data_IF_758389825305
#
_entry.id   IF_758389825305
#
_cell.length_a   1.000
_cell.length_b   1.000
_cell.length_c   1.000
_cell.angle_alpha   90.00
_cell.angle_beta   90.00
_cell.angle_gamma   90.00
#
_symmetry.space_group_name_H-M   'P 1'
#
loop_
_entity.id
_entity.type
_entity.pdbx_description
1 polymer ?
#
# COMPACT_ATOMS: atom_id res chain seq x y z
N UNK A 1 -85.86 21.18 8.76
CA UNK A 1 -84.97 20.37 7.36
C UNK A 1 -83.59 21.41 6.76
N UNK A 2 -84.05 22.68 6.48
CA UNK A 2 -83.05 23.60 5.36
C UNK A 2 -82.03 23.86 6.94
N UNK A 3 -81.99 24.29 8.05
CA UNK A 3 -80.92 24.44 8.57
C UNK A 3 -80.06 23.05 8.96
N UNK A 4 -80.44 21.80 9.30
CA UNK A 4 -79.96 20.28 9.28
C UNK A 4 -79.57 20.43 7.95
N UNK A 5 -79.24 20.81 6.71
CA UNK A 5 -78.79 20.42 5.50
C UNK A 5 -77.77 21.65 5.92
N UNK A 6 -77.27 22.75 5.85
CA UNK A 6 -76.75 23.41 6.38
C UNK A 6 -75.55 23.22 6.97
N UNK A 7 -75.96 22.28 8.35
CA UNK A 7 -75.36 21.62 9.13
C UNK A 7 -74.00 20.64 8.33
N UNK A 8 -75.32 19.84 7.69
CA UNK A 8 -74.24 18.88 7.30
C UNK A 8 -73.34 19.05 6.11
N UNK A 9 -73.89 20.33 5.33
CA UNK A 9 -73.32 20.91 4.42
C UNK A 9 -71.56 21.44 4.84
N UNK A 10 -71.75 22.06 6.19
CA UNK A 10 -70.42 22.53 6.80
C UNK A 10 -70.16 21.50 7.88
N UNK A 11 -70.31 20.86 8.38
CA UNK A 11 -69.64 19.23 8.31
C UNK A 11 -68.53 18.48 7.31
N UNK A 12 -69.24 17.77 6.09
CA UNK A 12 -68.91 18.20 5.41
C UNK A 12 -67.46 18.38 4.94
N UNK A 13 -67.01 19.97 4.88
CA UNK A 13 -66.48 20.82 4.43
C UNK A 13 -64.99 20.51 5.62
N UNK A 14 -65.45 20.60 6.69
CA UNK A 14 -64.56 20.15 7.89
C UNK A 14 -63.87 18.49 7.42
N UNK A 15 -64.32 18.07 7.51
CA UNK A 15 -63.57 16.85 6.98
C UNK A 15 -62.64 16.69 6.04
N UNK A 16 -63.00 17.62 4.72
CA UNK A 16 -62.27 17.66 4.10
C UNK A 16 -60.65 17.92 4.15
N UNK A 17 -60.90 18.96 5.01
CA UNK A 17 -59.51 19.76 5.85
C UNK A 17 -58.70 18.73 6.28
N UNK A 18 -59.63 17.65 6.85
CA UNK A 18 -57.82 16.94 7.70
C UNK A 18 -57.70 15.59 7.23
N UNK A 19 -57.66 15.48 6.24
CA UNK A 19 -56.99 14.00 5.29
C UNK A 19 -55.79 14.39 5.10
N UNK A 20 -54.84 14.93 6.10
CA UNK A 20 -53.13 15.16 5.60
C UNK A 20 -52.49 13.92 5.73
N UNK A 21 -53.47 13.43 7.16
CA UNK A 21 -52.49 11.74 7.45
C UNK A 21 -53.03 10.97 6.68
N UNK A 22 -54.18 10.91 5.86
CA UNK A 22 -53.79 9.81 5.16
C UNK A 22 -53.77 9.11 4.08
N UNK A 23 -52.58 10.62 3.27
CA UNK A 23 -51.81 10.37 2.40
C UNK A 23 -50.39 10.16 3.22
N UNK A 24 -49.88 10.04 4.45
CA UNK A 24 -49.28 9.76 5.12
C UNK A 24 -48.91 8.13 5.41
N UNK A 25 -50.19 7.82 5.61
CA UNK A 25 -50.73 5.70 5.96
C UNK A 25 -50.89 5.47 4.47
N UNK A 26 -51.26 5.72 3.48
CA UNK A 26 -51.14 4.87 2.36
C UNK A 26 -49.98 5.36 1.50
N UNK A 27 -48.97 6.47 1.51
CA UNK A 27 -48.18 6.69 1.25
C UNK A 27 -46.76 5.66 1.92
N UNK A 28 -45.95 4.48 0.94
CA UNK A 28 -45.50 3.54 1.30
C UNK A 28 -44.15 4.12 2.30
N UNK A 29 -44.51 4.29 3.59
CA UNK A 29 -43.18 4.57 5.04
C UNK A 29 -42.14 3.73 4.76
N UNK A 30 -42.17 2.74 3.56
CA UNK A 30 -40.41 2.56 3.44
C UNK A 30 -39.59 3.55 3.85
N UNK A 31 -39.23 3.59 4.93
CA UNK A 31 -37.95 4.27 4.91
C UNK A 31 -36.84 3.95 3.91
N UNK A 32 -36.40 5.55 4.10
CA UNK A 32 -35.30 5.35 2.21
C UNK A 32 -34.14 4.85 2.98
N UNK A 33 -33.90 3.75 4.24
CA UNK A 33 -32.53 3.05 4.45
C UNK A 33 -32.81 2.21 3.11
N UNK A 34 -32.22 2.75 2.01
CA UNK A 34 -31.28 2.22 1.47
C UNK A 34 -30.20 0.94 2.14
N UNK A 35 -30.21 0.14 2.88
CA UNK A 35 -29.49 -0.84 3.08
C UNK A 35 -28.50 -1.51 1.33
N UNK A 36 -28.71 -0.68 0.23
CA UNK A 36 -28.16 -0.75 -0.83
C UNK A 36 -26.37 -0.24 -0.37
N UNK A 37 -25.62 -1.66 -0.28
CA UNK A 37 -24.35 -0.95 -0.31
C UNK A 37 -23.77 -0.23 -1.59
N UNK A 38 -23.43 0.66 -0.87
CA UNK A 38 -22.73 1.72 -1.71
C UNK A 38 -21.90 1.24 -2.62
N UNK A 39 -21.79 0.34 -4.11
CA UNK A 39 -20.53 0.02 -5.01
C UNK A 39 -20.31 1.06 -5.63
N UNK A 40 -19.23 1.55 -4.82
CA UNK A 40 -18.01 2.57 -5.86
C UNK A 40 -17.39 1.58 -7.07
N UNK A 41 -17.63 2.36 -8.07
CA UNK A 41 -16.43 2.02 -9.24
C UNK A 41 -14.90 2.21 -8.37
N UNK A 42 -14.47 1.42 -8.13
CA UNK A 42 -12.68 1.80 -8.61
C UNK A 42 -12.28 1.35 -10.33
N UNK A 43 -11.63 2.95 -10.00
CA UNK A 43 -10.96 2.26 -11.39
C UNK A 43 -10.05 1.13 -10.87
N UNK A 44 -10.46 0.64 -12.60
CA UNK A 44 -9.37 -0.82 -12.60
C UNK A 44 -7.65 -0.21 -12.38
N UNK A 45 -6.89 -1.33 -11.77
CA UNK A 45 -5.83 -1.65 -11.29
C UNK A 45 -5.07 -1.38 -12.45
N UNK A 46 -4.36 -0.11 -12.15
CA UNK A 46 -3.21 0.24 -13.71
C UNK A 46 -2.07 -0.09 -12.87
N UNK A 47 -1.38 -0.77 -13.73
CA UNK A 47 0.04 -1.30 -13.52
C UNK A 47 0.65 0.06 -13.79
N UNK A 48 1.94 0.19 -12.86
CA UNK A 48 2.63 1.03 -12.96
C UNK A 48 3.43 0.97 -14.86
N UNK A 49 3.68 2.32 -15.37
CA UNK A 49 4.25 2.43 -16.72
C UNK A 49 5.53 1.20 -16.36
N UNK A 50 5.96 1.23 -15.47
CA UNK A 50 7.05 0.65 -15.43
C UNK A 50 7.58 -0.79 -14.82
N UNK A 51 6.42 -1.55 -14.69
CA UNK A 51 6.14 -3.07 -14.11
C UNK A 51 6.97 -3.96 -15.00
N UNK A 52 7.24 -3.77 -16.02
CA UNK A 52 8.28 -4.63 -16.91
C UNK A 52 10.00 -4.36 -16.80
N UNK A 53 9.85 -3.10 -16.39
CA UNK A 53 11.62 -2.94 -16.14
C UNK A 53 12.21 -3.42 -15.09
N UNK A 54 12.87 -4.15 -15.61
CA UNK A 54 13.93 -4.44 -14.02
C UNK A 54 14.94 -3.42 -14.05
N UNK A 55 15.42 -3.31 -12.51
CA UNK A 55 16.53 -2.44 -12.27
C UNK A 55 17.97 -2.75 -13.18
N UNK A 56 18.18 -1.94 -13.56
CA UNK A 56 19.85 -2.30 -14.18
C UNK A 56 20.85 -2.76 -12.86
N UNK A 57 21.30 -3.85 -13.05
CA UNK A 57 22.56 -4.42 -12.85
C UNK A 57 22.87 -3.20 -12.07
N UNK A 58 24.06 -2.96 -10.91
CA UNK A 58 24.72 -2.18 -10.63
C UNK A 58 26.21 -3.22 -11.78
N UNK A 59 26.24 -3.15 -12.79
CA UNK A 59 27.35 -3.41 -13.28
C UNK A 59 27.91 -1.73 -13.47
N UNK A 60 29.46 -1.84 -12.10
CA UNK A 60 30.07 -1.22 -11.82
C UNK A 60 30.71 -0.28 -13.15
N UNK A 61 30.45 0.49 -13.11
CA UNK A 61 30.25 1.51 -14.64
C UNK A 61 32.27 0.94 -14.99
N UNK A 62 32.00 0.40 -15.85
CA UNK A 62 33.40 0.40 -16.74
C UNK A 62 33.77 2.00 -16.97
N UNK A 63 33.52 2.71 -16.30
CA UNK A 63 34.99 3.94 -16.32
C UNK A 63 36.36 3.19 -16.56
N UNK A 64 36.15 3.36 -17.65
CA UNK A 64 38.05 2.98 -17.67
C UNK A 64 38.73 3.62 -17.14
N UNK A 65 38.83 3.22 -15.86
CA UNK A 65 39.86 3.69 -14.87
C UNK A 65 41.05 3.40 -15.46
N UNK A 66 42.04 4.34 -15.65
CA UNK A 66 43.38 4.21 -16.15
C UNK A 66 44.15 3.90 -14.85
N UNK A 67 43.53 2.39 -14.35
CA UNK A 67 44.07 1.56 -13.34
C UNK A 67 45.27 0.47 -13.81
N UNK A 68 45.37 -0.09 -14.62
CA UNK A 68 46.07 -1.19 -15.52
C UNK A 68 47.44 -1.09 -15.20
N UNK A 69 47.82 0.73 -15.25
CA UNK A 69 49.07 0.91 -14.62
C UNK A 69 49.89 0.94 -13.56
N UNK A 70 48.28 0.94 -12.46
CA UNK A 70 48.85 1.05 -10.70
C UNK A 70 49.58 -0.14 -10.19
N UNK A 71 48.45 -1.39 -10.70
CA UNK A 71 48.47 -2.90 -10.10
C UNK A 71 49.77 -3.29 -10.95
N UNK A 72 50.21 -2.52 -12.18
CA UNK A 72 51.31 -3.57 -12.72
C UNK A 72 52.68 -2.98 -11.99
N UNK A 73 52.41 -1.09 -11.45
CA UNK A 73 53.76 -0.53 -11.20
C UNK A 73 54.06 -1.58 -9.56
N UNK A 74 53.22 -1.93 -8.65
CA UNK A 74 53.02 -2.53 -7.72
C UNK A 74 53.75 -4.06 -7.89
N UNK A 75 53.17 -4.90 -8.54
CA UNK A 75 53.73 -5.98 -8.39
C UNK A 75 54.95 -6.07 -9.33
N UNK A 76 55.87 -5.38 -9.90
CA UNK A 76 57.21 -5.11 -10.77
C UNK A 76 58.01 -4.80 -9.70
N UNK A 77 57.73 -4.70 -8.52
CA UNK A 77 58.34 -3.40 -7.52
C UNK A 77 58.94 -4.71 -6.09
N UNK A 78 57.79 -5.71 -6.32
CA UNK A 78 57.91 -6.83 -5.49
C UNK A 78 59.32 -7.96 -6.25
N UNK A 79 59.03 -8.45 -7.44
CA UNK A 79 60.49 -9.22 -7.99
C UNK A 79 61.51 -8.85 -7.89
N UNK A 80 62.00 -7.97 -6.88
CA UNK A 80 63.28 -7.64 -6.66
C UNK A 80 63.83 -7.84 -5.30
N UNK A 81 63.35 -8.88 -4.61
CA UNK A 81 63.18 -8.59 -3.00
C UNK A 81 63.37 -10.53 -3.01
N UNK A 82 63.78 -11.12 -3.25
CA UNK A 82 64.10 -12.37 -2.87
C UNK A 82 64.24 -12.52 -0.85
N UNK A 83 63.16 -13.49 -0.52
CA UNK A 83 63.82 -14.40 0.59
C UNK A 83 62.51 -14.74 1.26
N UNK A 84 63.00 -16.21 1.36
CA UNK A 84 62.46 -17.12 2.57
C UNK A 84 61.12 -17.20 2.74
N UNK A 85 60.80 -18.60 3.37
CA UNK A 85 60.19 -19.75 4.26
C UNK A 85 58.76 -20.06 4.32
N UNK A 86 58.93 -21.11 4.04
CA UNK A 86 57.05 -22.00 5.19
C UNK A 86 56.70 -21.50 6.05
N UNK A 87 55.41 -21.87 6.37
CA UNK A 87 54.63 -22.54 7.45
C UNK A 87 52.62 -22.07 7.91
N UNK A 88 52.69 -23.63 7.06
CA UNK A 88 51.16 -23.91 7.98
C UNK A 88 50.05 -22.84 8.71
N UNK A 89 48.95 -23.81 8.22
CA UNK A 89 47.40 -23.77 9.12
C UNK A 89 47.40 -23.39 10.30
N UNK A 90 46.71 -22.38 10.84
CA UNK A 90 46.14 -22.72 12.14
C UNK A 90 45.12 -21.84 12.41
N UNK A 91 44.08 -22.20 12.53
CA UNK A 91 42.56 -21.88 13.39
C UNK A 91 41.96 -20.42 13.27
N UNK A 92 41.33 -20.08 12.48
CA UNK A 92 40.41 -18.78 12.29
C UNK A 92 39.43 -19.06 13.70
N UNK A 93 39.50 -17.95 15.29
CA UNK A 93 39.13 -18.64 16.27
C UNK A 93 37.87 -16.85 16.49
N UNK A 94 38.35 -15.90 15.19
CA UNK A 94 37.43 -15.04 15.42
C UNK A 94 36.60 -14.91 14.96
N UNK A 95 36.13 -15.70 14.25
CA UNK A 95 34.86 -15.34 13.19
C UNK A 95 33.48 -16.60 14.26
N UNK A 96 33.93 -17.20 14.74
CA UNK A 96 33.14 -18.23 15.43
C UNK A 96 33.01 -17.62 16.37
N UNK A 97 33.61 -16.68 17.81
CA UNK A 97 33.51 -15.66 18.73
C UNK A 97 32.24 -14.39 18.40
N UNK A 98 32.87 -13.92 17.11
CA UNK A 98 32.11 -13.04 16.51
C UNK A 98 30.57 -13.16 16.45
N UNK A 99 30.02 -14.65 16.27
CA UNK A 99 28.75 -14.63 15.89
C UNK A 99 28.03 -15.23 17.14
N UNK A 100 28.64 -15.93 18.54
CA UNK A 100 28.39 -16.19 19.49
C UNK A 100 27.65 -15.03 20.38
N UNK A 101 29.02 -13.63 20.13
CA UNK A 101 28.28 -12.87 21.34
C UNK A 101 27.49 -12.34 20.29
N UNK A 102 26.75 -12.00 19.16
CA UNK A 102 25.76 -11.55 18.38
C UNK A 102 24.80 -12.16 18.73
N UNK A 103 24.41 -13.83 19.36
CA UNK A 103 23.30 -14.48 19.14
C UNK A 103 23.22 -14.28 20.92
N UNK A 104 24.06 -14.11 21.94
CA UNK A 104 23.53 -13.47 23.39
C UNK A 104 23.26 -12.40 23.80
N UNK A 105 23.39 -11.59 22.74
CA UNK A 105 22.92 -9.99 23.11
C UNK A 105 21.79 -10.02 22.31
N UNK A 106 20.46 -10.67 22.14
CA UNK A 106 19.86 -10.85 21.45
C UNK A 106 18.56 -11.62 22.65
#
# INVERSE_FOLDING_TARGET
MKIFKKIILLSFLYILTSCGTLKEGFSNQKKNNNDEFLVEKKSPLIMPPDYNELPVPNAESNQSLSEENSIKNLVKNEETNTNTSNANSSESTGLEESLLEKIKNN
#
